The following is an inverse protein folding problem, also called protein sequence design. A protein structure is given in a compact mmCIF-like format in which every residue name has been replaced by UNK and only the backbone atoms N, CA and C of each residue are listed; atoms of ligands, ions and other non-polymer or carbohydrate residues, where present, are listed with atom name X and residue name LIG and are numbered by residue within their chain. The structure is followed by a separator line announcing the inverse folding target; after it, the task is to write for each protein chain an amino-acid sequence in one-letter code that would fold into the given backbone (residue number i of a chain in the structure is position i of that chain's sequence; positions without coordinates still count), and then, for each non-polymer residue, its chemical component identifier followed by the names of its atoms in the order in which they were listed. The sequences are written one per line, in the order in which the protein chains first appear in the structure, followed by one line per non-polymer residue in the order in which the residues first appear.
data_IF_533449243014
#
_entry.id   IF_533449243014
#
_cell.length_a   1.000
_cell.length_b   1.000
_cell.length_c   1.000
_cell.angle_alpha   90.00
_cell.angle_beta   90.00
_cell.angle_gamma   90.00
#
_symmetry.space_group_name_H-M   'P 1'
#
loop_
_entity.id
_entity.type
_entity.pdbx_description
1 polymer ?
#
# COMPACT_ATOMS: atom_id res chain seq x y z
N UNK A 1 -39.74 20.81 -9.17
CA UNK A 1 -38.82 21.10 -7.86
C UNK A 1 -37.38 20.52 -7.81
N UNK A 2 -36.23 21.23 -8.03
CA UNK A 2 -34.47 20.42 -8.51
C UNK A 2 -34.49 19.90 -6.74
N UNK A 3 -34.25 18.55 -7.15
CA UNK A 3 -33.77 18.03 -5.79
C UNK A 3 -31.71 17.87 -6.17
N UNK A 4 -31.42 18.75 -5.14
CA UNK A 4 -30.11 18.80 -5.86
C UNK A 4 -28.92 17.43 -6.23
N UNK A 5 -27.96 18.05 -7.26
CA UNK A 5 -26.49 17.30 -7.04
C UNK A 5 -26.09 17.65 -6.19
N UNK A 6 -25.85 16.81 -5.14
CA UNK A 6 -24.28 16.82 -4.27
C UNK A 6 -24.58 15.96 -3.48
N UNK A 7 -24.07 14.72 -3.56
CA UNK A 7 -23.07 13.91 -2.41
C UNK A 7 -22.32 12.72 -3.47
N UNK A 8 -21.09 12.62 -4.18
CA UNK A 8 -20.26 11.39 -4.57
C UNK A 8 -19.21 11.58 -4.32
N UNK A 9 -18.61 12.75 -4.01
CA UNK A 9 -17.59 13.49 -3.67
C UNK A 9 -16.75 13.23 -2.19
N UNK A 10 -18.01 12.90 -1.05
CA UNK A 10 -17.66 12.26 0.44
C UNK A 10 -17.65 11.55 0.68
N UNK A 11 -17.78 10.15 -0.15
CA UNK A 11 -17.20 9.12 0.34
C UNK A 11 -15.93 8.96 0.00
N UNK A 12 -15.01 9.51 1.00
CA UNK A 12 -14.12 9.25 1.00
C UNK A 12 -13.80 7.79 1.74
N UNK A 13 -12.77 7.30 1.34
CA UNK A 13 -12.75 5.82 1.06
C UNK A 13 -12.32 5.22 2.30
N UNK A 14 -12.62 5.21 3.66
CA UNK A 14 -12.23 4.51 4.88
C UNK A 14 -11.82 3.58 4.75
N UNK A 15 -12.86 2.51 3.73
CA UNK A 15 -13.25 1.08 3.72
C UNK A 15 -11.44 0.89 3.18
N UNK A 16 -11.26 1.61 1.72
CA UNK A 16 -10.10 1.62 0.95
C UNK A 16 -8.73 1.79 1.62
N UNK A 17 -8.84 2.87 2.89
CA UNK A 17 -7.60 3.13 3.29
C UNK A 17 -7.09 1.99 4.39
N UNK A 18 -8.58 1.82 5.56
CA UNK A 18 -8.42 0.69 6.30
C UNK A 18 -7.88 -0.41 5.80
N UNK A 19 -8.38 -0.77 5.16
CA UNK A 19 -7.93 -2.36 4.02
C UNK A 19 -6.35 -1.97 3.97
N UNK A 20 -6.03 -0.87 3.12
CA UNK A 20 -4.65 -0.47 2.60
C UNK A 20 -3.88 -0.37 4.35
N UNK A 21 -4.30 -0.25 5.27
CA UNK A 21 -3.38 -0.19 6.38
C UNK A 21 -3.01 -1.53 7.24
N UNK A 22 -4.37 -2.15 7.18
CA UNK A 22 -4.39 -4.17 7.74
C UNK A 22 -3.42 -4.37 6.99
N UNK A 23 -3.45 -4.45 5.33
CA UNK A 23 -2.57 -5.43 4.36
C UNK A 23 -0.81 -4.58 4.66
N UNK A 24 -0.88 -3.74 5.23
CA UNK A 24 0.41 -3.23 5.53
C UNK A 24 0.87 -3.64 6.89
N UNK A 25 0.03 -3.63 7.81
CA UNK A 25 0.49 -4.34 8.93
C UNK A 25 0.57 -5.74 8.73
N UNK A 26 -0.15 -6.55 8.18
CA UNK A 26 0.18 -7.88 7.74
C UNK A 26 1.53 -8.46 7.56
N UNK A 27 1.87 -7.44 6.27
CA UNK A 27 3.41 -7.79 5.50
C UNK A 27 4.25 -7.33 6.50
N UNK A 28 4.32 -6.81 7.37
CA UNK A 28 5.33 -6.15 8.23
C UNK A 28 5.19 -7.16 9.38
N UNK A 29 4.26 -7.47 10.01
CA UNK A 29 4.06 -8.30 11.51
C UNK A 29 4.24 -9.81 11.07
N UNK A 30 4.00 -10.24 10.02
CA UNK A 30 3.51 -12.04 9.05
C UNK A 30 4.36 -12.52 8.47
N UNK A 31 4.62 -13.78 8.66
CA UNK A 31 5.92 -14.47 8.08
C UNK A 31 4.94 -14.67 6.27
N UNK A 32 3.69 -14.84 6.64
CA UNK A 32 2.78 -14.99 5.46
C UNK A 32 2.57 -13.93 4.57
N UNK A 33 3.96 -12.91 5.15
CA UNK A 33 3.82 -12.08 3.99
C UNK A 33 4.67 -12.59 2.36
N UNK A 34 5.55 -13.16 2.66
CA UNK A 34 5.87 -14.45 1.48
C UNK A 34 5.08 -14.81 0.25
N UNK A 35 3.69 -15.31 0.78
CA UNK A 35 2.73 -15.54 0.43
C UNK A 35 1.97 -14.59 -0.96
N UNK A 36 1.94 -13.19 -0.27
CA UNK A 36 1.73 -11.77 -0.90
C UNK A 36 2.54 -11.53 -1.61
N UNK A 37 3.67 -11.13 -1.54
CA UNK A 37 5.02 -10.36 -1.87
C UNK A 37 5.90 -11.12 -2.38
N UNK A 38 6.20 -12.42 -2.40
CA UNK A 38 7.25 -13.21 -2.03
C UNK A 38 8.37 -12.62 -1.66
N UNK A 39 8.38 -12.08 -0.81
CA UNK A 39 9.63 -11.48 0.72
C UNK A 39 9.30 -11.30 1.93
N UNK A 40 9.95 -12.36 2.38
CA UNK A 40 9.59 -12.31 3.78
C UNK A 40 9.66 -10.69 4.97
N UNK A 41 9.11 -10.18 5.88
CA UNK A 41 8.65 -8.93 6.50
C UNK A 41 9.98 -8.06 6.57
N UNK A 42 11.71 -9.13 7.06
CA UNK A 42 12.53 -8.21 7.62
C UNK A 42 13.07 -7.96 6.26
N UNK A 43 13.50 -8.42 5.01
CA UNK A 43 13.46 -8.16 3.37
C UNK A 43 12.68 -6.79 3.37
N UNK A 44 11.95 -7.20 3.14
CA UNK A 44 10.63 -5.75 2.72
C UNK A 44 11.04 -4.52 3.53
N UNK A 45 11.39 -4.44 4.88
CA UNK A 45 11.73 -3.24 5.38
C UNK A 45 12.81 -2.93 4.74
N UNK A 46 13.97 -3.45 5.04
CA UNK A 46 15.07 -3.09 4.68
C UNK A 46 15.13 -2.72 2.65
N UNK A 47 14.01 -3.32 1.86
CA UNK A 47 14.45 -2.69 0.83
C UNK A 47 13.43 -1.34 0.77
N UNK A 48 12.42 -1.09 1.74
CA UNK A 48 11.20 0.10 1.69
C UNK A 48 12.73 1.02 1.88
N UNK A 49 13.25 0.94 3.05
CA UNK A 49 14.05 1.74 3.46
C UNK A 49 15.61 2.51 2.49
N UNK A 50 16.25 1.31 1.58
CA UNK A 50 17.18 1.75 0.58
C UNK A 50 16.08 2.03 -0.25
N UNK A 51 14.91 1.81 -0.88
CA UNK A 51 14.56 2.94 -1.88
C UNK A 51 13.75 4.27 -1.34
N UNK A 52 13.69 4.41 -0.26
CA UNK A 52 13.40 5.39 0.43
C UNK A 52 14.78 6.77 0.66
N UNK A 53 15.85 5.87 0.71
CA UNK A 53 17.20 6.48 0.89
C UNK A 53 17.78 7.15 -0.48
N UNK A 54 16.89 6.35 -2.24
CA UNK A 54 17.30 6.79 -3.15
C UNK A 54 16.85 8.25 -3.28
N UNK A 55 15.77 8.59 -2.94
CA UNK A 55 14.70 9.85 -2.76
C UNK A 55 14.09 9.99 -4.37
N UNK A 56 14.25 9.03 -5.40
CA UNK A 56 13.45 8.44 -6.67
C UNK A 56 11.98 8.44 -6.42
N UNK A 57 11.69 7.31 -5.21
CA UNK A 57 10.58 6.97 -4.79
C UNK A 57 10.17 7.88 -3.84
N UNK A 58 8.50 8.51 -3.51
CA UNK A 58 8.79 8.90 -2.11
C UNK A 58 7.27 8.76 -2.20
N UNK A 59 6.86 9.15 -0.74
CA UNK A 59 4.88 9.12 -0.31
C UNK A 59 4.58 9.82 -1.35
N UNK A 60 3.11 9.49 -2.25
CA UNK A 60 2.40 10.27 -2.84
C UNK A 60 0.86 10.69 -1.87
N UNK A 61 -0.06 11.43 -2.01
CA UNK A 61 -1.29 11.37 -1.55
C UNK A 61 -2.05 10.37 -0.84
N UNK A 62 -1.66 9.14 -1.68
CA UNK A 62 -2.68 8.26 -1.26
C UNK A 62 -1.53 7.17 -1.26
N UNK A 63 -0.46 6.64 -0.94
CA UNK A 63 0.28 5.71 -1.59
C UNK A 63 1.69 5.87 -0.50
N UNK A 64 2.17 5.24 0.44
CA UNK A 64 3.53 5.26 1.43
C UNK A 64 4.80 4.53 0.50
N UNK A 65 5.91 5.03 0.56
CA UNK A 65 6.64 3.65 -0.09
C UNK A 65 6.60 2.68 -0.30
N UNK A 66 6.29 1.67 1.25
CA UNK A 66 6.09 0.74 1.49
C UNK A 66 5.27 -0.02 0.66
N UNK A 67 3.96 0.56 0.38
CA UNK A 67 2.61 0.11 -0.47
C UNK A 67 2.79 0.09 -1.89
N UNK A 68 3.58 1.21 -2.46
CA UNK A 68 3.95 1.36 -4.17
C UNK A 68 4.99 -0.33 -4.51
N UNK A 69 6.11 -0.44 -3.10
CA UNK A 69 6.82 -1.38 -3.23
C UNK A 69 6.35 -2.36 -3.27
N UNK A 70 5.06 -2.79 -1.98
CA UNK A 70 4.35 -4.12 -1.96
C UNK A 70 3.59 -4.50 -3.11
N UNK A 71 3.24 -3.23 -3.91
CA UNK A 71 2.09 -3.78 -5.13
C UNK A 71 2.71 -3.87 -6.47
N UNK A 72 3.90 -3.43 -6.13
CA UNK A 72 5.21 -4.15 -7.43
C UNK A 72 5.63 -5.00 -7.25
N UNK A 73 5.70 -5.35 -5.78
CA UNK A 73 6.57 -6.53 -5.89
C UNK A 73 5.05 -8.08 -5.80
N UNK A 74 3.99 -7.19 -5.48
CA UNK A 74 2.62 -8.70 -5.82
C UNK A 74 2.52 -8.93 -7.61
N UNK A 75 2.82 -8.13 -7.86
CA UNK A 75 2.70 -7.53 -9.46
C UNK A 75 3.40 -8.33 -10.42
N UNK A 76 4.86 -8.38 -9.61
CA UNK A 76 6.13 -9.20 -10.40
C UNK A 76 5.77 -10.80 -9.84
N UNK A 77 5.66 -11.00 -8.88
CA UNK A 77 5.76 -12.38 -7.89
C UNK A 77 4.85 -13.33 -8.26
N UNK A 78 3.93 -12.69 -9.40
CA UNK A 78 2.67 -13.02 -9.60
C UNK A 78 1.94 -13.19 -10.94
N UNK A 79 2.70 -12.71 -12.11
CA UNK A 79 3.26 -12.97 -13.21
C UNK A 79 3.24 -14.10 -13.78
#
# INVERSE_FOLDING_TARGET
MLSDTTNSITEFEPRKERRRQELMEYLVHTERSRDIIRMGPKAFIQLCERIRATEVVKDAYRSTVEEQVAKFLHIIGHN
#
